data_IF_446586306582
#
_entry.id   IF_446586306582
#
_cell.length_a   1.000
_cell.length_b   1.000
_cell.length_c   1.000
_cell.angle_alpha   90.00
_cell.angle_beta   90.00
_cell.angle_gamma   90.00
#
_symmetry.space_group_name_H-M   'P 1'
#
loop_
_entity.id
_entity.type
_entity.pdbx_description
1 polymer ?
#
# COMPACT_ATOMS: atom_id res chain seq x y z
N UNK A 1 -9.14 4.52 -13.10
CA UNK A 1 -7.46 4.54 -12.31
C UNK A 1 -6.61 3.07 -12.25
N UNK A 2 -5.51 2.63 -12.56
CA UNK A 2 -4.80 1.55 -12.27
C UNK A 2 -3.49 2.16 -11.34
N UNK A 3 -3.77 1.55 -10.25
CA UNK A 3 -3.12 2.10 -9.16
C UNK A 3 -1.89 0.49 -9.07
N UNK A 4 -1.38 0.23 -10.02
CA UNK A 4 -0.50 -1.02 -9.64
C UNK A 4 0.81 -0.55 -10.54
N UNK A 5 2.09 -0.78 -10.21
CA UNK A 5 3.45 -1.30 -11.49
C UNK A 5 2.81 -2.30 -12.14
N UNK A 6 3.38 -1.98 -13.18
CA UNK A 6 3.66 -3.63 -13.97
C UNK A 6 5.01 -4.30 -13.57
N UNK A 7 4.44 -5.45 -13.55
CA UNK A 7 5.67 -6.43 -13.32
C UNK A 7 6.55 -6.51 -14.51
N UNK A 8 7.65 -6.57 -13.48
CA UNK A 8 8.78 -6.77 -14.68
C UNK A 8 10.13 -7.27 -13.52
N UNK A 9 11.30 -7.99 -14.55
CA UNK A 9 12.52 -8.39 -13.93
C UNK A 9 13.29 -7.66 -12.92
N UNK A 10 13.45 -6.36 -13.38
CA UNK A 10 14.28 -5.43 -12.70
C UNK A 10 13.51 -4.47 -11.72
N UNK A 11 12.11 -4.49 -11.34
CA UNK A 11 11.45 -4.10 -10.31
C UNK A 11 12.21 -4.17 -9.60
N UNK A 12 11.94 -2.86 -8.48
CA UNK A 12 12.44 -3.26 -7.02
C UNK A 12 11.52 -4.59 -6.30
N UNK A 13 12.72 -5.02 -4.99
CA UNK A 13 11.96 -6.16 -4.59
C UNK A 13 12.76 -6.27 -3.33
N UNK A 14 11.82 -6.57 -2.05
CA UNK A 14 13.00 -6.94 -0.66
C UNK A 14 13.74 -7.61 -0.86
N UNK A 15 14.88 -6.87 0.03
CA UNK A 15 16.20 -8.12 0.39
C UNK A 15 16.16 -8.67 1.00
N UNK A 16 17.48 -10.12 0.08
CA UNK A 16 16.49 -11.45 0.96
C UNK A 16 15.29 -12.18 -0.08
N UNK A 17 14.81 -11.67 -0.68
CA UNK A 17 13.71 -11.93 -1.58
C UNK A 17 14.09 -12.71 -2.74
N UNK A 18 14.06 -13.82 -3.53
CA UNK A 18 14.30 -13.62 -5.11
C UNK A 18 13.58 -13.00 -5.98
N UNK A 19 14.51 -12.55 -6.85
CA UNK A 19 14.05 -11.70 -7.80
C UNK A 19 12.86 -12.41 -8.78
N UNK A 20 12.10 -11.17 -9.31
CA UNK A 20 10.90 -11.76 -10.25
C UNK A 20 11.72 -12.13 -11.65
N UNK A 21 10.80 -13.04 -11.82
CA UNK A 21 10.82 -13.94 -13.13
C UNK A 21 10.21 -14.30 -14.27
N UNK A 22 10.83 -14.11 -15.58
CA UNK A 22 9.49 -13.98 -16.48
C UNK A 22 9.69 -14.54 -18.00
N UNK A 23 9.43 -16.51 -17.54
CA UNK A 23 10.09 -17.51 -17.87
C UNK A 23 8.96 -17.20 -19.28
N UNK A 24 9.85 -17.30 -20.38
CA UNK A 24 9.19 -17.23 -21.76
C UNK A 24 9.33 -18.46 -22.63
N UNK A 25 8.58 -18.88 -23.53
CA UNK A 25 8.76 -19.84 -24.41
C UNK A 25 8.95 -19.17 -26.26
N UNK A 26 9.10 -20.04 -26.60
CA UNK A 26 9.07 -19.42 -28.01
C UNK A 26 8.20 -18.73 -28.74
N UNK A 27 8.19 -17.56 -29.33
CA UNK A 27 8.17 -16.00 -29.24
C UNK A 27 7.43 -15.45 -28.83
N UNK A 28 8.30 -15.36 -27.52
CA UNK A 28 8.06 -14.61 -26.37
C UNK A 28 7.31 -14.70 -25.74
N UNK A 29 6.28 -15.57 -26.06
CA UNK A 29 4.72 -15.95 -24.81
C UNK A 29 5.67 -16.14 -23.42
N UNK A 30 4.53 -15.43 -22.59
CA UNK A 30 4.79 -15.82 -21.28
C UNK A 30 4.24 -17.00 -20.85
N UNK A 31 5.26 -17.73 -20.40
CA UNK A 31 4.52 -19.65 -19.74
C UNK A 31 4.35 -19.26 -18.06
N UNK A 32 5.63 -18.66 -17.79
CA UNK A 32 5.59 -19.10 -16.04
C UNK A 32 6.23 -17.40 -15.65
N UNK A 33 5.13 -17.34 -14.60
CA UNK A 33 5.59 -16.14 -13.67
C UNK A 33 6.34 -16.79 -12.22
N UNK A 34 7.41 -16.50 -11.55
CA UNK A 34 7.96 -16.30 -10.38
C UNK A 34 8.18 -15.43 -9.78
N UNK A 35 7.50 -14.78 -8.43
CA UNK A 35 7.18 -13.74 -8.33
C UNK A 35 7.24 -13.93 -6.53
N UNK A 36 7.82 -13.30 -5.69
CA UNK A 36 7.56 -12.96 -4.49
C UNK A 36 6.36 -12.61 -3.88
N UNK A 37 6.20 -13.02 -3.11
CA UNK A 37 4.17 -12.83 -1.89
C UNK A 37 4.84 -10.87 -1.80
N UNK A 38 5.66 -10.41 -1.58
CA UNK A 38 6.29 -8.77 -1.01
C UNK A 38 6.72 -8.13 -2.08
N UNK A 39 6.43 -9.02 -3.32
CA UNK A 39 6.97 -7.99 -4.21
C UNK A 39 5.88 -7.35 -5.23
N UNK A 40 6.17 -6.17 -5.81
CA UNK A 40 5.40 -5.12 -6.87
C UNK A 40 4.37 -4.62 -6.03
N UNK A 41 3.14 -4.52 -6.88
CA UNK A 41 1.88 -3.40 -5.75
C UNK A 41 1.72 -4.43 -5.23
N UNK A 42 0.99 -4.53 -3.63
CA UNK A 42 0.78 -5.87 -2.61
C UNK A 42 -0.03 -5.58 -2.01
N UNK A 43 -1.46 -6.15 -1.53
CA UNK A 43 -2.12 -5.91 -0.44
C UNK A 43 -1.71 -7.17 0.58
N UNK A 44 -1.24 -6.36 2.00
CA UNK A 44 -0.78 -7.24 3.19
C UNK A 44 -2.10 -7.36 4.25
N UNK A 45 -2.19 -8.07 4.96
CA UNK A 45 -3.14 -8.89 6.42
C UNK A 45 -2.24 -8.26 6.99
N UNK A 46 -2.67 -6.77 8.07
CA UNK A 46 -1.89 -6.56 9.49
C UNK A 46 -2.69 -7.27 10.39
N UNK A 47 -2.70 -7.97 10.97
CA UNK A 47 -3.17 -8.68 12.33
C UNK A 47 -3.21 -8.26 13.89
N UNK A 48 -3.95 -7.63 14.70
CA UNK A 48 -3.49 -7.52 16.32
C UNK A 48 -3.23 -8.89 16.86
N UNK A 49 -2.22 -8.82 18.00
CA UNK A 49 -2.29 -10.13 18.06
C UNK A 49 -3.82 -10.97 18.87
N UNK A 50 -3.57 -12.33 18.74
CA UNK A 50 -5.04 -13.06 19.17
C UNK A 50 -5.88 -12.62 17.51
N UNK A 51 -5.93 -12.16 17.25
CA UNK A 51 -6.56 -12.26 16.09
C UNK A 51 -7.61 -13.59 15.39
N UNK A 52 -8.52 -13.47 15.06
CA UNK A 52 -8.64 -14.42 14.13
C UNK A 52 -8.57 -14.63 12.69
N UNK A 53 -8.60 -13.68 12.22
CA UNK A 53 -8.56 -13.27 10.69
C UNK A 53 -6.94 -12.90 10.58
N UNK A 54 -6.04 -13.37 9.95
CA UNK A 54 -4.70 -12.77 9.99
C UNK A 54 -3.81 -13.18 8.73
N UNK A 55 -4.42 -14.07 7.73
CA UNK A 55 -4.22 -14.21 5.84
C UNK A 55 -5.71 -14.14 5.16
N UNK A 56 -4.55 -14.29 4.00
CA UNK A 56 -5.63 -13.78 2.73
C UNK A 56 -6.81 -14.89 2.58
N UNK A 57 -6.81 -15.94 2.73
CA UNK A 57 -7.46 -16.64 2.23
C UNK A 57 -8.75 -16.58 3.74
N UNK A 58 -8.66 -16.04 3.72
CA UNK A 58 -9.39 -16.03 5.29
C UNK A 58 -10.41 -14.09 5.28
N UNK A 59 -9.91 -13.53 4.02
CA UNK A 59 -10.54 -12.10 3.80
C UNK A 59 -11.99 -12.65 2.69
N UNK A 60 -13.08 -11.60 3.08
CA UNK A 60 -14.36 -12.03 2.34
C UNK A 60 -14.02 -10.51 1.07
N UNK A 61 -15.32 -10.93 -0.17
CA UNK A 61 -15.14 -9.82 -1.07
C UNK A 61 -15.54 -8.70 -0.26
N UNK A 62 -16.21 -8.05 0.46
CA UNK A 62 -16.39 -6.94 1.34
C UNK A 62 -14.84 -6.34 1.61
N UNK A 63 -14.01 -6.82 2.16
CA UNK A 63 -12.87 -6.49 2.39
C UNK A 63 -11.95 -6.00 1.11
N UNK A 64 -12.38 -6.20 0.48
CA UNK A 64 -11.18 -6.25 -0.88
C UNK A 64 -12.16 -4.99 -1.91
N UNK A 65 -13.39 -4.48 -1.58
CA UNK A 65 -13.72 -3.36 -2.04
C UNK A 65 -14.02 -2.37 -1.33
N UNK A 66 -13.42 -1.29 -1.58
CA UNK A 66 -13.39 -0.07 -0.05
C UNK A 66 -13.93 1.25 -0.59
N UNK A 67 -14.04 2.04 -0.14
CA UNK A 67 -14.57 3.33 -0.29
C UNK A 67 -13.33 4.07 0.13
N UNK A 68 -12.49 4.68 -0.85
CA UNK A 68 -11.42 5.35 -0.69
C UNK A 68 -11.22 7.14 -0.28
N UNK A 69 -10.30 7.37 0.24
CA UNK A 69 -10.22 8.95 0.43
C UNK A 69 -8.54 9.12 0.13
N UNK A 70 -8.20 9.86 -0.51
CA UNK A 70 -6.76 10.06 -0.82
C UNK A 70 -6.54 11.69 0.23
N UNK A 71 -5.36 11.68 0.83
CA UNK A 71 -4.25 12.70 1.42
C UNK A 71 -3.10 12.20 0.64
N UNK A 72 -3.22 13.95 0.11
CA UNK A 72 -2.12 14.28 -0.74
C UNK A 72 -0.76 14.44 0.06
N UNK A 73 0.44 14.33 0.31
CA UNK A 73 1.53 15.02 0.64
C UNK A 73 2.61 14.88 -0.32
N UNK A 74 2.54 15.13 -1.48
CA UNK A 74 4.14 15.01 -2.64
C UNK A 74 4.83 16.02 -2.10
N UNK A 75 4.01 17.52 -2.36
CA UNK A 75 4.83 18.53 -2.06
C UNK A 75 5.63 19.14 -0.84
N UNK A 76 5.63 17.95 0.64
CA UNK A 76 5.76 17.64 1.64
C UNK A 76 6.82 16.39 1.50
N UNK A 77 6.51 15.78 1.10
CA UNK A 77 7.28 14.05 1.21
C UNK A 77 8.90 14.60 0.43
N UNK A 78 8.30 15.11 -0.47
CA UNK A 78 9.51 15.06 -1.53
C UNK A 78 10.97 15.68 -0.70
N UNK A 79 10.71 17.13 -0.26
CA UNK A 79 11.51 17.80 0.77
C UNK A 79 12.19 17.30 2.06
N UNK A 80 11.21 16.17 2.25
CA UNK A 80 11.52 15.39 3.85
C UNK A 80 11.76 13.93 3.43
N UNK A 81 12.83 13.55 4.09
CA UNK A 81 13.77 12.73 3.99
C UNK A 81 13.01 11.91 4.70
N UNK A 82 12.42 10.26 4.68
CA UNK A 82 11.81 9.20 5.49
C UNK A 82 10.25 10.75 6.05
N UNK A 83 9.89 11.09 5.37
CA UNK A 83 8.77 11.62 5.54
C UNK A 83 7.62 10.72 5.98
N UNK A 84 7.14 10.71 7.75
CA UNK A 84 5.94 10.05 7.79
C UNK A 84 4.71 11.30 8.04
N UNK A 85 3.56 11.05 8.00
CA UNK A 85 2.34 11.59 8.18
C UNK A 85 2.05 12.12 9.39
N UNK A 86 1.61 12.88 9.96
CA UNK A 86 0.91 12.70 10.84
C UNK A 86 -0.83 12.82 11.65
N UNK A 87 -0.95 13.08 12.68
CA UNK A 87 -2.06 12.87 13.26
C UNK A 87 -2.85 14.02 12.74
N UNK A 88 -1.74 15.10 12.89
CA UNK A 88 -2.32 16.94 12.64
C UNK A 88 -2.48 16.91 11.22
N UNK A 89 -1.73 16.17 10.46
CA UNK A 89 -2.02 16.00 8.88
C UNK A 89 -3.45 15.43 8.53
N UNK A 90 -3.77 14.14 9.21
CA UNK A 90 -4.94 13.84 9.07
C UNK A 90 -6.18 14.76 9.34
N UNK A 91 -6.00 15.43 10.86
CA UNK A 91 -7.17 16.39 10.85
C UNK A 91 -7.24 17.77 10.56
N UNK A 92 -5.85 17.99 9.95
CA UNK A 92 -5.82 19.20 9.03
C UNK A 92 -6.83 18.58 7.48
N UNK A 93 -6.54 17.73 6.75
CA UNK A 93 -7.37 16.71 5.65
C UNK A 93 -8.82 16.88 5.96
N UNK A 94 -9.17 16.64 7.31
CA UNK A 94 -10.34 16.22 7.89
C UNK A 94 -11.28 17.19 8.26
N UNK A 95 -10.49 18.78 8.31
CA UNK A 95 -10.92 20.15 8.54
C UNK A 95 -11.62 20.64 7.02
N UNK A 96 -10.47 20.32 6.00
CA UNK A 96 -11.04 20.95 4.79
C UNK A 96 -12.23 19.40 3.93
N UNK A 97 -11.90 18.60 4.00
CA UNK A 97 -12.92 17.41 3.44
C UNK A 97 -13.87 16.86 4.00
N UNK A 98 -13.81 17.24 5.28
CA UNK A 98 -14.72 16.12 6.19
C UNK A 98 -14.15 14.60 6.72
N UNK A 99 -15.09 14.72 7.86
CA UNK A 99 -14.42 13.45 8.59
C UNK A 99 -14.17 11.97 7.70
N UNK A 100 -12.83 11.39 8.00
CA UNK A 100 -12.60 10.17 7.35
C UNK A 100 -13.72 9.16 7.73
N UNK A 101 -14.46 8.32 6.87
CA UNK A 101 -15.51 7.44 7.05
C UNK A 101 -14.96 6.24 7.83
N UNK A 102 -15.34 5.38 8.99
CA UNK A 102 -14.86 4.09 9.00
C UNK A 102 -15.04 3.04 7.80
N UNK A 103 -14.22 2.20 8.33
CA UNK A 103 -14.58 0.79 7.01
C UNK A 103 -13.74 1.58 5.65
N UNK A 104 -12.96 2.95 5.42
CA UNK A 104 -12.74 3.42 4.58
C UNK A 104 -10.92 2.75 4.18
N UNK A 105 -10.76 3.18 3.19
CA UNK A 105 -8.91 2.70 2.79
C UNK A 105 -8.70 4.77 2.78
N UNK A 106 -7.54 4.63 3.23
CA UNK A 106 -7.11 5.76 3.42
C UNK A 106 -5.40 5.97 2.68
N UNK A 107 -5.45 6.68 1.05
CA UNK A 107 -4.39 6.37 0.48
C UNK A 107 -3.46 7.73 0.59
N UNK A 108 -2.41 7.71 0.78
CA UNK A 108 -1.27 8.49 1.02
C UNK A 108 -0.25 8.59 -0.12
N UNK A 109 -0.46 9.59 -1.19
CA UNK A 109 0.17 10.10 -2.01
C UNK A 109 1.57 10.93 -1.51
N UNK A 110 2.57 10.49 -1.92
CA UNK A 110 4.10 10.90 -1.71
C UNK A 110 4.66 11.35 -2.54
N UNK A 111 4.22 10.51 -4.02
CA UNK A 111 5.02 10.76 -5.45
C UNK A 111 6.52 9.88 -5.16
N UNK A 112 6.85 9.18 -3.81
CA UNK A 112 7.75 8.24 -4.50
C UNK A 112 7.47 7.25 -5.89
N UNK A 113 6.67 6.82 -6.01
CA UNK A 113 6.19 6.06 -7.07
C UNK A 113 7.41 6.62 -8.22
N UNK A 114 7.10 7.56 -8.34
CA UNK A 114 8.39 7.97 -9.73
C UNK A 114 10.16 7.75 -9.46
N UNK A 115 10.05 6.98 -8.10
CA UNK A 115 11.63 6.27 -8.27
C UNK A 115 11.41 4.71 -8.72
N UNK A 116 10.55 4.19 -8.84
CA UNK A 116 10.25 2.84 -9.41
C UNK A 116 10.96 2.41 -10.00
N UNK A 117 11.91 2.92 -11.20
CA UNK A 117 12.17 2.86 -12.18
C UNK A 117 14.09 2.40 -11.79
N UNK A 118 14.65 2.47 -10.33
CA UNK A 118 15.84 3.03 -9.85
C UNK A 118 15.52 2.03 -8.19
N UNK A 119 15.83 0.81 -7.93
CA UNK A 119 15.47 0.08 -6.99
C UNK A 119 16.21 0.73 -5.87
N UNK A 120 17.66 1.64 -6.03
CA UNK A 120 18.39 1.71 -5.38
C UNK A 120 17.41 3.47 -4.74
N UNK A 121 17.46 3.72 -5.19
CA UNK A 121 15.98 4.92 -5.34
C UNK A 121 15.05 4.79 -4.24
N UNK A 122 14.52 3.67 -5.06
CA UNK A 122 13.56 3.52 -4.40
C UNK A 122 13.33 2.63 -2.61
N UNK A 123 14.36 2.17 -3.00
CA UNK A 123 14.45 0.89 -1.59
C UNK A 123 15.64 2.11 -0.89
N UNK A 124 15.56 3.10 -0.72
CA UNK A 124 16.41 4.17 -0.08
C UNK A 124 16.50 3.84 1.48
N UNK A 125 17.64 4.12 1.83
CA UNK A 125 18.35 4.29 3.42
C UNK A 125 18.91 5.02 4.04
N UNK A 126 18.78 5.52 5.46
CA UNK A 126 19.88 6.35 5.84
C UNK A 126 21.26 5.98 6.38
N UNK A 127 21.94 6.56 6.76
CA UNK A 127 23.41 6.44 6.80
C UNK A 127 23.79 5.28 8.16
N UNK A 128 22.49 5.00 8.65
CA UNK A 128 22.60 3.84 9.40
C UNK A 128 22.09 2.86 8.53
N UNK A 129 21.76 3.03 7.75
CA UNK A 129 20.92 1.43 7.07
C UNK A 129 19.35 0.81 7.16
N UNK A 130 18.86 2.19 8.34
CA UNK A 130 17.54 1.97 8.32
C UNK A 130 16.44 2.12 6.92
N UNK A 131 15.74 2.06 6.58
CA UNK A 131 14.61 2.19 5.52
C UNK A 131 14.33 4.47 5.71
N UNK A 132 14.68 4.72 4.84
CA UNK A 132 14.51 5.88 4.97
C UNK A 132 13.31 6.20 3.31
N UNK A 133 12.19 5.87 3.88
CA UNK A 133 10.53 6.12 2.70
C UNK A 133 9.86 6.88 3.67
N UNK A 134 8.89 7.17 3.00
CA UNK A 134 7.49 7.72 3.39
C UNK A 134 6.80 6.83 3.76
N UNK A 135 6.29 7.43 5.00
CA UNK A 135 5.27 6.47 5.96
C UNK A 135 3.77 7.37 6.50
N UNK A 136 2.89 5.79 6.96
CA UNK A 136 1.98 6.57 7.89
C UNK A 136 3.15 6.69 9.20
N UNK A 137 3.18 7.94 10.20
CA UNK A 137 3.55 7.81 11.28
C UNK A 137 2.74 7.24 12.38
N UNK A 138 3.28 6.70 13.49
CA UNK A 138 2.49 5.87 14.56
C UNK A 138 1.22 6.56 15.31
N UNK A 139 1.07 8.24 14.88
CA UNK A 139 0.22 9.00 15.89
C UNK A 139 -0.91 9.01 14.74
N UNK A 140 -0.36 8.56 13.52
CA UNK A 140 -1.63 8.70 12.47
C UNK A 140 -1.95 7.80 12.07
N UNK A 141 -1.24 6.74 12.28
CA UNK A 141 -1.84 4.93 12.30
C UNK A 141 -2.80 4.65 13.19
N UNK A 142 -2.61 5.34 14.61
CA UNK A 142 -3.08 5.07 15.63
C UNK A 142 -4.93 6.03 15.67
N UNK A 143 -4.59 6.83 15.30
CA UNK A 143 -5.96 7.87 14.90
C UNK A 143 -7.03 7.51 14.02
N UNK A 144 -6.15 6.85 12.48
CA UNK A 144 -7.11 6.19 11.53
C UNK A 144 -7.54 4.83 11.90
N UNK A 145 -6.52 3.95 12.02
CA UNK A 145 -6.82 2.77 12.95
C UNK A 145 -7.96 2.27 13.81
N UNK A 146 -7.30 3.11 15.06
CA UNK A 146 -8.13 3.04 16.36
C UNK A 146 -9.42 4.11 16.88
N UNK A 147 -9.16 5.27 15.97
CA UNK A 147 -9.98 6.24 16.58
C UNK A 147 -10.89 6.63 15.39
N UNK A 148 -10.85 6.31 14.22
CA UNK A 148 -11.62 6.03 12.79
C UNK A 148 -12.27 5.03 12.10
N UNK A 149 -11.35 3.75 12.72
CA UNK A 149 -11.51 2.48 12.14
C UNK A 149 -11.79 2.32 11.15
N UNK A 150 -10.78 2.94 10.10
CA UNK A 150 -10.53 2.66 8.46
C UNK A 150 -10.69 1.21 8.54
N UNK A 151 -10.33 0.43 7.10
CA UNK A 151 -10.40 -1.09 7.16
C UNK A 151 -8.87 -1.09 6.36
N UNK A 152 -8.10 0.07 5.93
CA UNK A 152 -6.71 -0.19 5.13
C UNK A 152 -5.80 1.09 4.68
N UNK A 153 -5.30 1.14 5.01
CA UNK A 153 -4.09 1.97 4.51
C UNK A 153 -3.33 1.68 3.13
N UNK A 154 -3.02 2.54 2.45
CA UNK A 154 -2.35 2.63 1.19
C UNK A 154 -1.32 3.38 0.67
N UNK A 155 -0.19 3.33 0.63
CA UNK A 155 0.86 4.23 -0.37
C UNK A 155 1.58 3.85 -1.17
N UNK A 156 2.17 4.46 -2.02
CA UNK A 156 3.03 4.80 -3.06
C UNK A 156 4.31 4.31 -3.24
N UNK A 157 4.81 4.20 -2.14
CA UNK A 157 5.85 3.69 -1.36
C UNK A 157 5.83 2.55 -1.03
N UNK A 158 7.65 1.37 -0.33
CA UNK A 158 7.14 0.39 0.51
C UNK A 158 6.79 0.65 1.98
N UNK A 159 5.62 0.17 2.59
CA UNK A 159 5.19 0.02 3.24
C UNK A 159 5.72 0.01 4.88
N UNK A 160 5.09 0.85 5.83
CA UNK A 160 5.70 0.06 7.03
C UNK A 160 3.97 -0.48 7.92
N UNK A 161 3.97 -1.43 8.10
CA UNK A 161 2.91 -2.38 8.43
C UNK A 161 2.68 -1.66 10.25
N UNK A 162 1.58 -1.34 10.06
CA UNK A 162 0.62 -0.80 12.05
C UNK A 162 -0.54 -1.70 11.86
N UNK A 163 -0.34 -2.44 12.91
CA UNK A 163 -1.24 -3.33 13.43
C UNK A 163 -2.07 -2.13 14.42
N UNK A 164 -3.70 -2.80 14.42
CA UNK A 164 -4.49 -2.35 14.81
C UNK A 164 -4.63 -2.78 16.48
N UNK A 165 -5.25 -2.10 16.95
CA UNK A 165 -5.69 -2.50 18.54
C UNK A 165 -6.51 -3.86 19.27
N UNK A 166 -7.22 -4.23 17.62
CA UNK A 166 -7.84 -5.69 17.64
C UNK A 166 -8.19 -5.81 16.23
N UNK A 167 -8.98 -7.01 16.37
CA UNK A 167 -8.73 -7.54 14.53
C UNK A 167 -7.36 -7.40 13.63
N UNK A 168 -7.96 -6.80 12.33
CA UNK A 168 -6.93 -6.86 11.19
C UNK A 168 -7.09 -5.41 10.68
N UNK A 169 -6.39 -4.88 9.89
CA UNK A 169 -6.57 -3.64 8.62
C UNK A 169 -5.74 -4.51 7.48
N UNK A 170 -6.07 -4.21 6.66
CA UNK A 170 -5.46 -4.48 5.27
C UNK A 170 -4.31 -3.02 5.00
N UNK A 171 -3.07 -3.54 3.97
CA UNK A 171 -2.04 -2.34 3.64
C UNK A 171 -1.55 -2.66 2.53
N UNK A 172 -2.31 -1.85 1.65
CA UNK A 172 -1.64 -1.29 0.31
C UNK A 172 -0.40 -0.88 0.30
N UNK A 173 0.72 -1.95 -0.36
CA UNK A 173 2.07 -1.13 -0.66
C UNK A 173 2.39 -1.25 -1.95
N UNK A 174 3.56 -0.16 -2.54
CA UNK A 174 4.37 -0.05 -4.25
C UNK A 174 2.95 0.49 -4.35
N UNK A 175 1.88 1.50 -4.72
CA UNK A 175 0.75 1.98 -5.10
C UNK A 175 1.33 3.00 -6.12
N UNK A 176 0.91 3.38 -7.71
CA UNK A 176 1.54 4.14 -8.60
C UNK A 176 0.07 4.77 -8.90
N UNK A 177 0.19 6.47 -9.60
CA UNK A 177 -0.92 6.79 -10.48
C UNK A 177 -2.12 7.21 -9.02
N UNK A 178 -1.51 7.67 -7.79
CA UNK A 178 -2.76 8.09 -7.00
C UNK A 178 -2.98 9.72 -6.94
N UNK A 179 -1.99 10.33 -7.71
CA UNK A 179 -2.32 11.92 -8.17
C UNK A 179 -3.24 11.98 -8.89
N UNK A 180 -3.86 10.85 -9.47
CA UNK A 180 -5.16 10.93 -10.27
C UNK A 180 -6.39 10.58 -9.71
N UNK A 181 -6.16 10.42 -8.53
CA UNK A 181 -7.64 10.39 -7.53
C UNK A 181 -8.05 11.30 -7.15
N UNK A 182 -9.69 11.87 -7.04
CA UNK A 182 -10.15 12.71 -5.79
C UNK A 182 -9.79 12.79 -4.56
N UNK A 183 -9.59 13.70 -3.77
CA UNK A 183 -9.34 13.40 -2.55
C UNK A 183 -10.21 12.32 -1.40
N UNK A 184 -11.63 12.83 -2.09
CA UNK A 184 -12.93 11.57 -1.51
C UNK A 184 -13.87 10.97 -2.86
N UNK A 185 -14.74 9.91 -3.05
CA UNK A 185 -15.60 9.44 -4.01
C UNK A 185 -14.92 8.38 -5.08
N UNK A 186 -13.76 8.19 -4.17
CA UNK A 186 -13.08 6.65 -5.19
C UNK A 186 -14.11 5.56 -4.71
N UNK A 187 -13.73 4.39 -5.18
CA UNK A 187 -13.87 2.95 -4.61
C UNK A 187 -12.78 2.33 -5.15
N UNK A 188 -12.37 1.52 -4.10
CA UNK A 188 -10.84 0.39 -4.70
C UNK A 188 -11.39 -0.53 -4.48
N UNK A 189 -10.67 -1.91 -5.53
CA UNK A 189 -11.10 -2.87 -5.96
C UNK A 189 -9.52 -3.33 -5.81
N UNK A 190 -9.38 -4.50 -4.88
CA UNK A 190 -8.31 -5.54 -4.59
C UNK A 190 -8.47 -6.49 -5.04
N UNK A 191 -7.39 -6.52 -6.10
CA UNK A 191 -7.30 -8.00 -6.80
C UNK A 191 -6.11 -8.57 -6.31
N UNK A 192 -5.83 -9.07 -4.81
CA UNK A 192 -5.31 -10.08 -4.67
C UNK A 192 -5.14 -11.86 -4.43
N UNK A 193 -4.61 -12.67 -4.71
CA UNK A 193 -4.32 -14.09 -4.64
C UNK A 193 -5.11 -14.58 -3.65
N UNK A 194 -5.73 -15.38 -3.34
CA UNK A 194 -6.05 -16.24 -2.59
C UNK A 194 -5.14 -17.21 -2.24
N UNK A 195 -4.24 -16.71 -1.72
CA UNK A 195 -3.13 -17.97 -1.41
C UNK A 195 -3.63 -18.41 0.28
N UNK A 196 -3.35 -19.73 -0.04
CA UNK A 196 -3.54 -20.68 1.54
C UNK A 196 -1.99 -19.89 2.87
N UNK A 197 -2.27 -19.54 3.61
CA UNK A 197 -1.61 -19.24 4.84
C UNK A 197 -0.25 -18.31 4.66
N UNK A 198 -0.84 -17.42 3.46
CA UNK A 198 -0.01 -15.98 3.46
C UNK A 198 -0.85 -14.94 3.89
N UNK A 199 0.07 -13.91 3.92
CA UNK A 199 -0.64 -12.73 5.32
C UNK A 199 0.00 -11.59 3.58
N UNK A 200 0.27 -11.65 2.60
CA UNK A 200 0.38 -10.75 1.62
C UNK A 200 0.49 -11.33 0.19
N UNK A 201 0.17 -10.51 -0.74
CA UNK A 201 0.50 -11.21 -2.26
C UNK A 201 0.22 -9.61 -3.24
N UNK A 202 0.68 -10.33 -3.89
CA UNK A 202 0.92 -9.22 -5.52
C UNK A 202 -0.58 -8.88 -5.78
N UNK A 203 -0.72 -7.66 -5.89
CA UNK A 203 -2.19 -7.82 -6.10
C UNK A 203 -2.53 -6.64 -7.58
N UNK A 204 -3.19 -6.67 -8.44
CA UNK A 204 -4.25 -5.10 -9.00
C UNK A 204 -4.89 -4.68 -8.64
N UNK A 205 -4.55 -2.98 -8.41
CA UNK A 205 -5.34 -2.43 -7.57
C UNK A 205 -5.81 -1.50 -8.67
N UNK A 206 -7.03 -1.30 -8.56
CA UNK A 206 -8.33 -0.44 -9.59
C UNK A 206 -8.85 0.58 -8.61
N UNK A 207 -8.73 1.97 -9.17
CA UNK A 207 -9.63 2.94 -8.60
C UNK A 207 -11.03 2.77 -9.33
N UNK A 208 -12.11 2.96 -8.94
CA UNK A 208 -13.48 3.68 -9.99
C UNK A 208 -13.37 5.00 -9.29
N UNK A 209 -13.16 6.19 -9.87
CA UNK A 209 -13.78 7.35 -9.88
C UNK A 209 -14.56 8.07 -10.30
N UNK A 210 -15.43 8.89 -9.60
CA UNK A 210 -17.05 9.74 -10.34
C UNK A 210 -16.59 10.17 -11.30
#
# INVERSE_FOLDING_TARGET
>A
VDLSHVVREDMPHPPGELPPRLLRGPAGTLLQLQLGVNTGSLLRVVAAPGATLSNLEQLSPRDLVLPAVLIDARDRAQDTPGFALSAADVRAWERAHGTIPPGALVLLATGWDLRWGDANAYLSRDASGAPSVPSFGPDAADLLLNQRGVAALGIDAPGVPHAPAAGFCLMLENLTSLEQLPPTGATVVIGALKLQAAQSSPARVLALVP
#
